data_IF_826177543972
#
_entry.id   IF_826177543972
#
_cell.length_a   1.000
_cell.length_b   1.000
_cell.length_c   1.000
_cell.angle_alpha   90.00
_cell.angle_beta   90.00
_cell.angle_gamma   90.00
#
_symmetry.space_group_name_H-M   'P 1'
#
loop_
_entity.id
_entity.type
_entity.pdbx_description
1 polymer ?
#
# COMPACT_ATOMS: atom_id res chain seq x y z
N UNK A 1 -14.22 -27.03 -21.53
CA UNK A 1 -13.01 -27.05 -21.04
C UNK A 1 -13.22 -26.60 -19.56
N UNK A 2 -12.99 -27.06 -18.71
CA UNK A 2 -12.95 -26.49 -17.06
C UNK A 2 -11.60 -25.99 -16.79
N UNK A 3 -12.39 -24.59 -16.05
CA UNK A 3 -11.60 -23.27 -15.27
C UNK A 3 -10.16 -24.09 -14.71
N UNK A 4 -10.26 -25.23 -13.98
CA UNK A 4 -9.05 -26.09 -13.66
C UNK A 4 -8.05 -26.39 -14.78
N UNK A 5 -8.63 -27.16 -15.74
CA UNK A 5 -7.64 -27.18 -16.58
C UNK A 5 -6.80 -26.52 -17.59
N UNK A 6 -7.05 -25.29 -18.26
CA UNK A 6 -6.65 -23.92 -17.92
C UNK A 6 -5.37 -23.68 -17.75
N UNK A 7 -5.62 -23.69 -16.02
CA UNK A 7 -5.01 -23.41 -14.61
C UNK A 7 -3.89 -24.09 -14.51
N UNK A 8 -4.09 -25.48 -14.63
CA UNK A 8 -2.90 -26.77 -14.94
C UNK A 8 -1.87 -26.73 -15.64
N UNK A 9 -2.41 -26.71 -17.36
CA UNK A 9 -1.57 -26.46 -18.53
C UNK A 9 -1.37 -24.90 -18.55
N UNK A 10 -1.13 -23.82 -17.95
CA UNK A 10 -1.04 -22.67 -17.98
C UNK A 10 0.59 -22.90 -16.86
N UNK A 11 -0.38 -23.43 -15.83
CA UNK A 11 1.10 -23.40 -14.59
C UNK A 11 2.27 -24.27 -14.96
N UNK A 12 2.02 -25.69 -15.93
CA UNK A 12 2.78 -26.55 -16.49
C UNK A 12 3.99 -25.70 -17.42
N UNK A 13 3.40 -24.95 -17.67
CA UNK A 13 4.10 -23.91 -18.90
C UNK A 13 5.35 -22.69 -18.20
N UNK A 14 5.05 -22.28 -17.54
CA UNK A 14 5.32 -21.20 -16.41
C UNK A 14 7.10 -21.49 -15.87
N UNK A 15 7.54 -20.81 -15.83
CA UNK A 15 8.45 -20.50 -15.11
C UNK A 15 8.81 -20.38 -13.76
N UNK A 16 10.07 -21.43 -13.42
CA UNK A 16 9.81 -21.54 -11.61
C UNK A 16 9.88 -20.08 -10.61
N UNK A 17 10.68 -18.92 -10.78
CA UNK A 17 10.34 -17.76 -10.14
C UNK A 17 8.60 -17.40 -10.05
N UNK A 18 7.81 -17.71 -11.25
CA UNK A 18 6.55 -17.10 -11.28
C UNK A 18 5.38 -18.08 -10.75
N UNK A 19 5.88 -19.53 -10.59
CA UNK A 19 5.50 -20.90 -9.49
C UNK A 19 5.81 -20.03 -8.09
N UNK A 20 6.96 -20.18 -7.58
CA UNK A 20 7.62 -19.31 -6.67
C UNK A 20 6.42 -17.80 -5.90
N UNK A 21 6.28 -17.49 -6.58
CA UNK A 21 5.36 -15.96 -6.54
C UNK A 21 3.66 -16.62 -6.45
N UNK A 22 3.60 -17.16 -7.63
CA UNK A 22 1.92 -18.03 -7.44
C UNK A 22 1.91 -18.92 -6.10
N UNK A 23 2.57 -19.48 -5.95
CA UNK A 23 2.75 -20.61 -4.70
C UNK A 23 2.37 -19.42 -3.02
N UNK A 24 3.34 -18.19 -2.86
CA UNK A 24 3.75 -17.26 -1.97
C UNK A 24 2.00 -16.94 -2.38
N UNK A 25 0.95 -16.38 -3.24
CA UNK A 25 -0.02 -16.12 -3.48
C UNK A 25 -0.83 -17.18 -2.55
N UNK A 26 -1.67 -18.33 -3.26
CA UNK A 26 -2.03 -19.13 -2.73
C UNK A 26 -1.42 -19.63 -1.26
N UNK A 27 -0.67 -19.17 -0.45
CA UNK A 27 -0.34 -19.60 0.79
C UNK A 27 -0.95 -18.29 1.92
N UNK A 28 -0.89 -16.96 1.07
CA UNK A 28 -1.27 -16.02 1.79
C UNK A 28 -2.80 -16.20 1.49
N UNK A 29 -3.68 -16.71 0.31
CA UNK A 29 -4.63 -16.86 0.48
C UNK A 29 -5.12 -18.13 0.88
N UNK A 30 -4.73 -19.22 1.60
CA UNK A 30 -4.77 -20.11 2.73
C UNK A 30 -4.75 -19.67 3.82
N UNK A 31 -3.94 -18.91 4.33
CA UNK A 31 -3.93 -18.54 5.81
C UNK A 31 -5.42 -17.45 5.08
N UNK A 32 -6.12 -17.84 6.64
CA UNK A 32 -6.70 -17.59 7.82
C UNK A 32 -6.07 -15.69 8.07
N UNK A 33 -4.84 -15.01 7.18
CA UNK A 33 -4.83 -14.13 7.71
C UNK A 33 -6.39 -12.99 7.95
N UNK A 34 -6.67 -12.99 8.99
CA UNK A 34 -7.40 -11.70 9.45
C UNK A 34 -6.63 -10.09 8.95
N UNK A 35 -6.73 -10.31 7.82
CA UNK A 35 -6.44 -9.01 7.47
C UNK A 35 -7.18 -7.63 7.90
N UNK A 36 -7.47 -7.65 9.06
CA UNK A 36 -7.06 -6.60 9.95
C UNK A 36 -5.89 -6.47 9.55
N UNK A 37 -5.20 -5.58 8.81
CA UNK A 37 -4.26 -4.83 9.94
C UNK A 37 -3.72 -4.60 10.52
N UNK A 38 -2.59 -5.12 10.92
CA UNK A 38 -1.82 -5.26 11.97
C UNK A 38 -2.24 -3.79 12.84
N UNK A 39 -3.10 -3.51 13.43
CA UNK A 39 -3.73 -2.07 14.33
C UNK A 39 -2.72 -2.47 15.51
N UNK A 40 -1.34 -2.56 15.50
CA UNK A 40 -0.70 -2.79 16.75
C UNK A 40 -0.10 -1.63 16.52
N UNK A 41 -0.53 -0.23 16.32
CA UNK A 41 -1.05 0.61 17.58
C UNK A 41 -2.05 0.74 17.53
N UNK A 42 -3.06 -0.22 18.71
CA UNK A 42 -4.01 0.34 19.32
C UNK A 42 -4.35 1.35 19.83
N UNK A 43 -2.90 2.36 20.31
CA UNK A 43 -3.47 3.26 20.29
C UNK A 43 -4.21 4.82 19.61
N UNK A 44 -5.75 4.72 20.20
CA UNK A 44 -6.41 5.33 19.69
C UNK A 44 -5.64 6.65 19.30
N UNK A 45 -6.46 7.04 18.18
CA UNK A 45 -6.06 8.59 17.59
C UNK A 45 -6.45 9.37 18.68
N UNK A 46 -5.29 10.36 18.84
CA UNK A 46 -5.10 11.46 19.98
C UNK A 46 -5.15 12.89 18.98
N UNK A 47 -6.34 13.52 18.63
CA UNK A 47 -6.40 14.96 18.63
C UNK A 47 -5.48 15.82 18.89
N UNK A 48 -4.08 16.47 18.39
CA UNK A 48 -3.69 17.45 18.85
C UNK A 48 -1.85 16.72 19.52
N UNK A 49 -2.11 15.25 19.25
CA UNK A 49 -0.93 14.44 20.18
C UNK A 49 0.31 15.08 20.36
N UNK A 50 0.53 15.88 19.31
CA UNK A 50 2.07 16.71 18.83
C UNK A 50 2.36 18.34 19.11
N UNK A 51 1.13 18.70 19.62
CA UNK A 51 0.80 20.10 19.62
C UNK A 51 1.96 20.87 19.99
N UNK A 52 2.27 21.99 19.04
CA UNK A 52 3.57 22.98 19.56
C UNK A 52 4.82 21.83 19.69
N UNK A 53 4.53 20.85 19.37
CA UNK A 53 6.50 19.67 19.33
C UNK A 53 6.78 19.80 18.00
N UNK A 54 6.03 20.49 16.74
CA UNK A 54 6.82 20.63 15.52
C UNK A 54 6.83 22.38 14.98
N UNK A 55 8.00 22.29 14.65
CA UNK A 55 8.50 24.00 14.33
C UNK A 55 7.81 23.94 13.06
N UNK A 56 7.09 24.87 12.55
CA UNK A 56 6.79 25.55 11.17
C UNK A 56 6.92 26.33 10.88
N UNK A 57 7.48 26.80 9.62
CA UNK A 57 7.49 28.20 9.41
C UNK A 57 6.09 29.33 9.37
N UNK A 58 6.03 30.20 9.51
CA UNK A 58 5.38 31.24 9.98
C UNK A 58 4.18 31.32 8.50
N UNK A 59 4.91 31.22 7.42
CA UNK A 59 4.34 31.34 5.98
C UNK A 59 3.67 30.00 5.36
N UNK A 60 3.98 28.65 6.55
CA UNK A 60 3.17 27.52 5.72
C UNK A 60 1.83 27.73 5.13
N UNK A 61 0.72 28.21 5.91
CA UNK A 61 -0.02 28.50 5.52
C UNK A 61 -0.93 29.36 4.52
N UNK A 62 0.29 29.84 3.82
CA UNK A 62 0.21 31.34 2.64
C UNK A 62 0.02 30.57 1.90
N UNK A 63 -0.73 30.88 0.77
CA UNK A 63 -0.92 30.57 -0.80
C UNK A 63 0.37 31.15 -1.48
N UNK A 64 0.77 29.53 -1.90
CA UNK A 64 1.87 29.63 -3.14
C UNK A 64 1.99 30.56 -3.98
N UNK A 65 3.22 31.26 -4.71
CA UNK A 65 2.54 32.05 -5.50
C UNK A 65 1.84 31.43 -6.71
N UNK A 66 1.75 32.92 -7.87
CA UNK A 66 0.97 31.93 -8.60
C UNK A 66 2.15 31.39 -9.78
N UNK A 67 3.62 32.16 -9.13
CA UNK A 67 4.83 31.34 -10.22
C UNK A 67 5.22 29.95 -9.98
N UNK A 68 4.71 29.67 -8.97
CA UNK A 68 4.78 27.95 -8.16
C UNK A 68 3.75 27.18 -8.91
N UNK A 69 2.66 27.76 -9.42
CA UNK A 69 1.84 27.30 -9.84
C UNK A 69 1.46 26.71 -11.59
N UNK A 70 2.16 28.05 -12.36
CA UNK A 70 1.95 28.67 -13.90
C UNK A 70 3.22 28.35 -14.00
N UNK A 71 4.25 28.84 -13.38
CA UNK A 71 5.65 28.66 -13.85
C UNK A 71 6.20 29.89 -14.62
N UNK A 72 7.72 30.06 -14.58
CA UNK A 72 8.22 31.73 -15.33
C UNK A 72 7.78 31.71 -16.62
N UNK A 73 7.15 32.77 -17.12
CA UNK A 73 7.10 33.12 -18.51
C UNK A 73 8.84 33.22 -19.58
#
# INVERSE_FOLDING_TARGET
MTILKTIVDELETASEPLLLKVLGFIQAAKTPEDHSVSSSSSSPRVADLHQGQVWMSEDFNDPLPDDFWLGED
#
